data_IF_854313240095
#
_entry.id   IF_854313240095
#
_cell.length_a   1.000
_cell.length_b   1.000
_cell.length_c   1.000
_cell.angle_alpha   90.00
_cell.angle_beta   90.00
_cell.angle_gamma   90.00
#
_symmetry.space_group_name_H-M   'P 1'
#
loop_
_entity.id
_entity.type
_entity.pdbx_description
1 polymer ?
#
# COMPACT_ATOMS: atom_id res chain seq x y z
N UNK A 1 -29.92 -15.74 -19.87
CA UNK A 1 -28.75 -15.84 -18.88
C UNK A 1 -29.00 -16.69 -17.40
N UNK A 2 -28.69 -17.44 -17.18
CA UNK A 2 -29.04 -18.41 -16.18
C UNK A 2 -27.61 -18.86 -15.20
N UNK A 3 -28.05 -17.92 -13.99
CA UNK A 3 -27.29 -17.85 -12.85
C UNK A 3 -26.85 -19.22 -12.44
N UNK A 4 -25.56 -19.34 -12.33
CA UNK A 4 -24.75 -20.71 -11.27
C UNK A 4 -24.94 -20.41 -9.88
N UNK A 5 -25.81 -21.30 -9.27
CA UNK A 5 -25.88 -21.28 -7.68
C UNK A 5 -24.41 -21.93 -7.40
N UNK A 6 -23.86 -21.20 -6.59
CA UNK A 6 -22.97 -21.39 -5.68
C UNK A 6 -22.94 -21.96 -4.61
N UNK A 7 -22.97 -23.41 -4.22
CA UNK A 7 -23.16 -24.20 -3.24
C UNK A 7 -21.88 -23.53 -2.01
N UNK A 8 -22.37 -22.90 -0.92
CA UNK A 8 -21.69 -22.61 0.32
C UNK A 8 -21.23 -24.44 0.97
N UNK A 9 -21.45 -25.72 0.83
CA UNK A 9 -21.49 -26.36 1.65
C UNK A 9 -20.60 -27.19 1.16
N UNK A 10 -19.70 -27.76 1.90
CA UNK A 10 -18.30 -28.44 1.53
C UNK A 10 -18.81 -30.23 0.95
N UNK A 11 -18.46 -30.43 -0.16
CA UNK A 11 -18.97 -31.74 -0.73
C UNK A 11 -18.33 -33.07 0.01
N UNK A 12 -19.71 -33.30 0.64
CA UNK A 12 -19.69 -34.55 1.58
C UNK A 12 -18.40 -35.65 0.73
N UNK A 13 -17.53 -36.26 1.61
CA UNK A 13 -16.79 -37.08 1.20
C UNK A 13 -17.06 -38.78 1.40
N UNK A 14 -17.45 -39.64 0.60
CA UNK A 14 -18.03 -40.86 0.18
C UNK A 14 -17.69 -41.50 1.97
N UNK A 15 -18.51 -42.04 2.80
CA UNK A 15 -18.43 -42.63 4.34
C UNK A 15 -18.55 -41.58 5.65
N UNK A 16 -18.99 -40.43 5.28
CA UNK A 16 -19.33 -39.81 6.56
C UNK A 16 -20.63 -39.45 6.36
N UNK A 17 -21.02 -40.82 7.64
CA UNK A 17 -22.17 -41.28 8.43
C UNK A 17 -23.02 -39.47 9.00
N UNK A 18 -23.07 -38.62 8.56
CA UNK A 18 -23.25 -37.51 8.70
C UNK A 18 -25.08 -37.55 9.37
N UNK A 19 -25.43 -37.78 10.63
CA UNK A 19 -26.88 -38.02 11.01
C UNK A 19 -27.53 -36.57 10.43
N UNK A 20 -28.59 -37.03 9.40
CA UNK A 20 -29.33 -35.42 9.43
C UNK A 20 -29.75 -34.83 10.90
N UNK A 21 -29.01 -33.57 11.00
CA UNK A 21 -29.09 -32.58 11.61
C UNK A 21 -30.89 -31.94 11.40
N UNK A 22 -32.05 -32.77 12.57
CA UNK A 22 -32.94 -32.49 11.70
C UNK A 22 -33.28 -30.48 11.50
N UNK A 23 -33.50 -30.26 9.96
CA UNK A 23 -34.27 -28.61 9.70
C UNK A 23 -34.66 -28.16 10.75
N UNK A 24 -35.71 -28.29 11.44
CA UNK A 24 -36.40 -28.11 12.79
C UNK A 24 -35.32 -27.85 13.43
N UNK A 25 -34.28 -28.47 13.90
CA UNK A 25 -33.72 -28.03 15.14
C UNK A 25 -32.54 -26.52 14.97
N UNK A 26 -32.39 -26.84 13.44
CA UNK A 26 -31.60 -25.56 12.64
C UNK A 26 -32.49 -23.86 12.42
N UNK A 27 -33.74 -24.19 12.41
CA UNK A 27 -34.48 -23.47 12.25
C UNK A 27 -35.15 -22.65 14.04
N UNK A 28 -34.91 -24.03 15.24
CA UNK A 28 -34.99 -23.31 16.45
C UNK A 28 -34.20 -22.30 16.49
N UNK A 29 -32.99 -23.13 16.47
CA UNK A 29 -31.26 -22.39 17.23
C UNK A 29 -31.94 -20.91 16.60
N UNK A 30 -32.14 -20.79 15.14
CA UNK A 30 -31.97 -19.28 14.24
C UNK A 30 -32.77 -19.18 14.73
N UNK A 31 -33.77 -19.51 15.44
CA UNK A 31 -35.40 -18.31 16.01
C UNK A 31 -35.00 -17.54 17.16
N UNK A 32 -33.93 -18.83 18.48
CA UNK A 32 -34.06 -18.29 19.59
C UNK A 32 -32.40 -16.95 18.95
N UNK A 33 -31.64 -17.21 18.07
CA UNK A 33 -30.57 -16.40 17.80
C UNK A 33 -31.06 -14.91 17.84
N UNK A 34 -32.40 -14.74 16.72
CA UNK A 34 -32.91 -13.86 16.08
C UNK A 34 -33.89 -13.27 17.87
N UNK A 35 -34.61 -13.84 18.51
CA UNK A 35 -34.77 -13.47 19.89
C UNK A 35 -33.95 -12.56 20.56
N UNK A 36 -32.93 -12.95 20.65
CA UNK A 36 -31.76 -12.68 21.69
C UNK A 36 -31.41 -11.61 20.89
N UNK A 37 -30.95 -11.25 19.81
CA UNK A 37 -30.49 -10.45 18.71
C UNK A 37 -31.49 -9.22 18.97
N UNK A 38 -32.86 -9.12 18.85
CA UNK A 38 -33.90 -8.27 18.79
C UNK A 38 -34.22 -7.38 20.01
N UNK A 39 -33.98 -8.90 21.48
CA UNK A 39 -33.67 -8.28 22.60
C UNK A 39 -32.55 -7.15 23.31
N UNK A 40 -31.59 -7.05 22.20
CA UNK A 40 -30.67 -6.77 22.46
C UNK A 40 -30.26 -5.59 21.56
N UNK A 41 -31.28 -5.25 20.57
CA UNK A 41 -31.06 -4.10 19.96
C UNK A 41 -31.06 -2.69 20.36
N UNK A 42 -31.56 -2.27 21.15
CA UNK A 42 -31.26 -0.95 22.03
C UNK A 42 -29.94 -0.44 22.20
N UNK A 43 -29.22 -2.11 22.99
CA UNK A 43 -28.03 -1.59 23.46
C UNK A 43 -26.62 -1.92 22.26
N UNK A 44 -27.22 -1.94 20.68
CA UNK A 44 -25.93 -2.39 20.12
C UNK A 44 -26.47 -1.33 19.19
N UNK A 45 -27.60 -0.56 19.23
CA UNK A 45 -27.79 0.99 18.96
C UNK A 45 -26.78 1.46 19.52
N UNK A 46 -26.90 1.98 20.70
CA UNK A 46 -26.60 2.20 21.80
C UNK A 46 -24.83 2.45 21.76
N UNK A 47 -24.49 0.99 21.30
CA UNK A 47 -22.86 1.13 21.05
C UNK A 47 -22.10 2.03 19.75
N UNK A 48 -22.96 2.64 18.83
CA UNK A 48 -22.72 3.51 18.16
C UNK A 48 -21.96 4.76 18.50
N UNK A 49 -22.68 4.81 19.56
CA UNK A 49 -22.17 6.01 20.48
C UNK A 49 -21.35 6.17 21.73
N UNK A 50 -21.48 4.80 22.15
CA UNK A 50 -20.56 5.10 23.56
C UNK A 50 -19.30 4.07 23.14
N UNK A 51 -19.44 3.53 22.09
CA UNK A 51 -18.28 2.42 22.09
C UNK A 51 -17.62 3.37 20.52
N UNK A 52 -17.86 3.38 19.43
CA UNK A 52 -17.23 3.26 18.03
C UNK A 52 -17.01 4.88 18.32
N UNK A 53 -18.04 5.96 18.42
CA UNK A 53 -17.78 7.32 18.46
C UNK A 53 -16.98 7.93 19.52
N UNK A 54 -16.64 7.44 20.87
CA UNK A 54 -15.87 7.57 21.70
C UNK A 54 -14.52 6.72 21.75
N UNK A 55 -14.17 5.74 21.07
CA UNK A 55 -12.90 5.23 20.66
C UNK A 55 -12.61 5.86 19.68
N UNK A 56 -13.05 6.48 18.65
CA UNK A 56 -12.61 7.34 17.00
C UNK A 56 -11.90 8.45 17.85
N UNK A 57 -12.99 9.03 18.82
CA UNK A 57 -12.63 10.43 19.44
C UNK A 57 -11.32 9.97 20.07
N UNK A 58 -10.90 9.21 21.06
CA UNK A 58 -10.06 8.93 21.27
C UNK A 58 -9.19 8.75 20.55
N UNK A 59 -9.20 7.73 19.64
CA UNK A 59 -7.87 7.32 18.93
C UNK A 59 -7.46 8.37 17.82
N UNK A 60 -8.43 9.53 17.23
CA UNK A 60 -8.29 10.21 16.16
C UNK A 60 -6.77 10.66 15.85
N UNK A 61 -6.19 11.34 17.11
CA UNK A 61 -5.27 12.21 16.58
C UNK A 61 -3.73 11.07 16.13
N UNK A 62 -3.91 9.59 16.45
CA UNK A 62 -2.91 8.49 16.09
C UNK A 62 -3.17 7.89 14.76
N UNK A 63 -4.83 8.00 14.61
CA UNK A 63 -4.96 7.15 13.16
C UNK A 63 -5.64 7.96 12.18
N UNK A 64 -6.33 8.80 12.38
CA UNK A 64 -6.93 9.69 11.43
C UNK A 64 -5.92 11.02 10.69
N UNK A 65 -5.89 11.70 11.72
CA UNK A 65 -4.81 12.56 11.08
C UNK A 65 -3.31 12.70 11.52
N UNK A 66 -3.00 11.49 11.63
CA UNK A 66 -1.60 11.13 11.95
C UNK A 66 -0.90 11.13 10.15
N UNK A 67 0.20 12.18 10.52
CA UNK A 67 0.45 11.94 9.01
C UNK A 67 2.53 11.96 9.50
N UNK A 68 2.80 11.28 8.23
CA UNK A 68 4.72 10.95 8.52
C UNK A 68 4.68 11.16 7.16
N UNK A 69 5.89 12.38 6.97
CA UNK A 69 6.25 12.50 5.75
C UNK A 69 6.98 11.17 5.02
N UNK A 70 7.28 10.80 3.85
CA UNK A 70 8.43 10.11 2.97
C UNK A 70 9.52 10.36 2.96
N UNK A 71 10.70 9.54 3.49
CA UNK A 71 11.97 9.17 2.66
C UNK A 71 12.12 9.15 1.27
N UNK A 72 12.58 10.08 0.49
CA UNK A 72 12.18 9.67 -0.77
C UNK A 72 13.89 9.71 -1.21
N UNK A 73 14.67 8.38 -1.90
CA UNK A 73 15.68 8.42 -3.01
C UNK A 73 15.66 8.05 -4.03
N UNK A 74 16.88 8.20 -4.97
CA UNK A 74 16.82 8.23 -5.95
C UNK A 74 18.07 7.23 -6.68
N UNK A 75 17.95 6.31 -7.14
CA UNK A 75 19.40 5.17 -7.76
C UNK A 75 19.04 4.54 -8.46
N UNK A 76 20.28 4.54 -9.56
CA UNK A 76 20.26 3.72 -10.57
C UNK A 76 20.53 1.94 -10.35
N UNK A 77 19.92 1.06 -10.58
CA UNK A 77 20.07 -0.11 -10.28
C UNK A 77 20.17 -0.91 -11.77
N UNK A 78 20.19 -2.37 -11.73
CA UNK A 78 20.47 -3.03 -13.31
C UNK A 78 20.01 -4.37 -12.80
N UNK A 79 19.21 -4.70 -13.45
CA UNK A 79 17.98 -5.86 -13.40
C UNK A 79 19.37 -7.09 -13.89
N UNK A 80 19.39 -8.18 -13.38
CA UNK A 80 19.75 -9.88 -13.76
C UNK A 80 19.69 -9.91 -15.08
N UNK A 81 18.28 -10.05 -15.36
CA UNK A 81 18.13 -10.43 -16.71
C UNK A 81 18.03 -9.71 -17.75
N UNK A 82 18.27 -8.29 -17.75
CA UNK A 82 18.52 -7.24 -18.99
C UNK A 82 19.54 -6.44 -18.84
N UNK A 83 20.66 -7.27 -19.05
CA UNK A 83 22.38 -6.60 -18.80
C UNK A 83 22.26 -5.49 -19.43
N UNK A 84 21.55 -4.67 -20.52
CA UNK A 84 21.27 -3.77 -21.12
C UNK A 84 20.27 -2.43 -20.94
N UNK A 85 19.31 -3.09 -19.48
CA UNK A 85 18.29 -1.98 -19.09
C UNK A 85 18.82 -0.95 -18.18
N UNK A 86 19.08 0.30 -17.58
CA UNK A 86 19.40 0.51 -16.89
C UNK A 86 18.14 0.90 -15.95
N UNK A 87 17.66 0.73 -14.82
CA UNK A 87 16.45 1.26 -14.41
C UNK A 87 16.64 2.18 -13.16
N UNK A 88 16.30 3.61 -13.48
CA UNK A 88 16.20 4.31 -12.20
C UNK A 88 14.86 3.74 -10.92
N UNK A 89 15.26 3.88 -9.79
CA UNK A 89 14.37 3.36 -9.08
C UNK A 89 14.29 4.51 -7.62
N UNK A 90 12.72 4.54 -7.78
CA UNK A 90 12.77 6.09 -6.68
C UNK A 90 11.90 5.43 -5.68
N UNK A 91 12.76 5.17 -4.75
CA UNK A 91 12.32 4.36 -3.27
C UNK A 91 11.85 5.55 -2.19
N UNK A 92 10.43 5.41 -1.77
CA UNK A 92 9.59 5.88 -1.21
C UNK A 92 8.95 5.38 0.25
N UNK A 93 9.94 5.46 1.32
CA UNK A 93 10.01 4.90 2.96
C UNK A 93 8.81 5.72 3.96
N UNK A 94 8.68 4.91 5.00
CA UNK A 94 8.74 5.16 6.03
C UNK A 94 6.97 6.10 6.13
N UNK A 95 6.44 6.74 5.09
CA UNK A 95 5.22 6.88 5.56
C UNK A 95 4.38 7.08 6.11
N UNK A 96 3.02 8.20 5.91
CA UNK A 96 1.92 7.39 6.45
C UNK A 96 0.88 8.64 6.50
N UNK A 97 -0.81 8.35 5.72
CA UNK A 97 -1.29 7.50 5.25
C UNK A 97 -0.73 7.07 4.36
N UNK A 98 -1.28 5.52 3.32
CA UNK A 98 -1.07 5.26 2.53
C UNK A 98 -1.13 5.71 1.46
N UNK A 99 -1.97 6.87 1.36
CA UNK A 99 -2.27 7.61 -0.40
C UNK A 99 -1.22 8.23 -0.24
N UNK A 100 -0.30 8.02 -1.45
CA UNK A 100 0.71 9.04 -2.10
C UNK A 100 0.66 8.73 -3.50
N UNK A 101 0.96 9.80 -4.56
CA UNK A 101 1.15 9.95 -5.80
C UNK A 101 2.86 10.10 -6.15
N UNK A 102 3.50 9.48 -7.02
CA UNK A 102 4.45 9.13 -7.28
C UNK A 102 4.79 9.31 -9.19
N UNK A 103 5.45 10.34 -9.53
CA UNK A 103 5.57 10.43 -10.53
C UNK A 103 6.92 10.88 -11.19
N UNK A 104 7.19 10.11 -12.13
CA UNK A 104 8.32 10.63 -12.90
C UNK A 104 8.53 11.82 -14.15
N UNK A 105 9.61 12.67 -13.55
CA UNK A 105 9.64 13.56 -14.94
C UNK A 105 10.85 13.06 -15.63
N UNK A 106 10.70 13.49 -17.12
CA UNK A 106 12.39 13.22 -17.74
C UNK A 106 12.24 14.70 -18.38
N UNK A 107 12.99 15.83 -17.89
CA UNK A 107 13.24 16.94 -18.09
C UNK A 107 11.69 17.76 -18.01
N UNK A 108 11.28 17.55 -17.09
CA UNK A 108 10.31 18.13 -16.36
C UNK A 108 8.85 17.80 -16.93
N UNK A 109 9.08 16.92 -18.21
CA UNK A 109 7.67 16.47 -18.43
C UNK A 109 7.76 14.80 -18.17
N UNK A 110 6.32 14.64 -17.69
CA UNK A 110 5.75 13.35 -17.26
C UNK A 110 6.42 12.06 -18.03
N UNK A 111 6.54 11.58 -17.36
CA UNK A 111 7.02 9.73 -17.89
C UNK A 111 6.12 9.07 -17.63
N UNK A 112 5.66 7.88 -18.54
CA UNK A 112 4.69 7.12 -18.23
C UNK A 112 5.44 5.78 -18.42
N UNK A 113 5.74 5.78 -20.14
CA UNK A 113 6.52 4.79 -20.33
C UNK A 113 7.38 3.95 -19.82
N UNK A 114 7.61 2.88 -19.64
CA UNK A 114 8.36 1.89 -18.69
C UNK A 114 8.46 2.26 -17.27
N UNK A 115 7.63 2.75 -16.40
CA UNK A 115 6.95 2.66 -15.34
C UNK A 115 6.75 1.54 -14.83
N UNK A 116 7.10 1.48 -13.48
CA UNK A 116 7.01 0.04 -12.98
C UNK A 116 6.82 0.46 -11.10
N UNK A 117 5.64 0.22 -10.64
CA UNK A 117 5.14 0.32 -9.19
C UNK A 117 5.24 -1.29 -8.68
N UNK A 118 5.76 -1.45 -7.48
CA UNK A 118 5.27 -2.54 -6.79
C UNK A 118 4.32 -2.56 -5.58
N UNK A 119 3.31 -1.44 -6.03
CA UNK A 119 2.08 -1.19 -5.34
C UNK A 119 2.65 -0.63 -3.55
N UNK A 120 1.57 -0.43 -2.78
CA UNK A 120 2.34 -0.26 -1.51
C UNK A 120 2.09 -1.51 -0.80
N UNK A 121 3.47 -1.30 0.56
CA UNK A 121 3.43 -2.19 0.91
C UNK A 121 3.85 -1.76 2.43
N UNK A 122 3.16 -2.91 3.45
CA UNK A 122 3.12 -2.39 4.85
C UNK A 122 4.37 -2.91 5.32
N UNK A 123 4.81 -2.03 6.16
CA UNK A 123 6.14 -2.51 7.24
C UNK A 123 5.69 -2.90 8.31
N UNK A 124 4.74 -2.79 9.07
CA UNK A 124 3.92 -3.47 10.19
C UNK A 124 4.43 -2.46 11.37
N UNK A 125 5.07 -1.39 11.01
CA UNK A 125 5.02 -0.48 11.90
C UNK A 125 4.40 0.96 12.09
N UNK A 126 3.29 0.45 11.03
CA UNK A 126 2.46 1.56 10.93
C UNK A 126 2.30 2.57 10.03
N UNK A 127 4.01 2.51 8.84
CA UNK A 127 4.23 3.09 8.06
C UNK A 127 3.92 2.07 6.41
N UNK A 128 4.18 2.85 5.67
CA UNK A 128 4.65 2.60 4.32
C UNK A 128 5.46 2.52 3.66
N UNK A 129 5.85 1.83 2.18
CA UNK A 129 6.49 2.07 1.49
C UNK A 129 6.69 1.63 0.14
N UNK A 130 6.68 2.33 -0.85
CA UNK A 130 6.78 1.96 -1.96
C UNK A 130 8.15 2.33 -3.09
N UNK A 131 8.05 1.28 -4.22
CA UNK A 131 9.13 1.42 -5.29
C UNK A 131 8.87 1.69 -6.61
N UNK A 132 8.49 3.17 -7.30
CA UNK A 132 8.42 3.42 -8.75
C UNK A 132 9.51 3.65 -9.28
N UNK A 133 9.59 2.42 -10.50
CA UNK A 133 10.92 1.89 -11.32
C UNK A 133 10.67 2.58 -12.35
N UNK A 134 11.89 3.23 -13.12
CA UNK A 134 11.58 4.19 -14.76
C UNK A 134 12.60 2.96 -15.55
N UNK A 135 12.30 2.35 -16.15
CA UNK A 135 13.07 0.98 -17.50
C UNK A 135 13.56 2.81 -18.52
N UNK A 136 14.34 2.70 -18.43
CA UNK A 136 15.47 3.73 -19.09
C UNK A 136 16.94 3.39 -19.85
N UNK A 137 17.26 4.18 -20.39
CA UNK A 137 18.96 4.30 -21.31
C UNK A 137 19.32 5.88 -20.83
N UNK A 138 19.48 6.29 -19.33
CA UNK A 138 20.30 7.82 -19.32
C UNK A 138 20.61 7.96 -20.49
N UNK A 139 20.82 9.45 -21.03
CA UNK A 139 21.76 10.03 -22.25
C UNK A 139 21.87 11.13 -21.15
N UNK A 140 23.75 11.44 -21.66
CA UNK A 140 24.12 12.61 -20.98
C UNK A 140 23.37 14.09 -21.37
N UNK A 141 23.27 14.33 -20.25
CA UNK A 141 22.25 16.11 -20.26
C UNK A 141 20.53 15.93 -20.07
N UNK A 142 20.35 14.65 -19.67
CA UNK A 142 19.14 14.31 -19.11
C UNK A 142 18.86 14.27 -17.55
N UNK A 143 17.94 14.65 -17.56
CA UNK A 143 17.57 14.95 -16.11
C UNK A 143 16.26 14.25 -15.67
N UNK A 144 16.20 13.58 -14.35
CA UNK A 144 15.14 12.85 -14.57
C UNK A 144 14.50 13.01 -12.78
N UNK A 145 13.72 13.01 -12.57
CA UNK A 145 13.38 13.76 -11.49
C UNK A 145 12.20 12.87 -11.01
N UNK A 146 12.07 11.99 -9.35
CA UNK A 146 11.27 11.33 -8.82
C UNK A 146 9.94 12.55 -8.37
N UNK A 147 8.81 12.93 -8.50
CA UNK A 147 7.89 14.13 -7.87
C UNK A 147 7.33 13.02 -6.45
N UNK A 148 6.98 13.07 -5.69
CA UNK A 148 6.18 12.46 -4.63
C UNK A 148 5.41 13.67 -4.51
N UNK A 149 3.87 13.23 -4.33
CA UNK A 149 3.17 14.10 -3.24
C UNK A 149 2.19 13.66 -2.85
N UNK A 150 2.23 13.90 -1.05
CA UNK A 150 1.70 12.95 0.08
C UNK A 150 1.38 13.95 0.71
N UNK A 151 -0.26 13.54 1.91
CA UNK A 151 -0.27 14.16 2.48
C UNK A 151 0.04 15.35 3.62
N UNK A 152 0.73 14.55 4.24
CA UNK A 152 1.92 14.96 4.96
C UNK A 152 2.62 16.29 5.03
N UNK A 153 2.68 16.58 3.48
CA UNK A 153 3.38 17.52 2.95
C UNK A 153 2.65 18.33 1.89
N UNK A 154 2.57 19.92 2.45
CA UNK A 154 1.78 20.72 1.03
C UNK A 154 2.59 20.77 -0.12
N UNK A 155 4.00 21.25 -0.24
CA UNK A 155 4.56 20.52 -1.25
C UNK A 155 4.33 19.14 -1.70
N UNK A 156 5.18 19.31 -3.30
CA UNK A 156 5.74 17.65 -3.30
C UNK A 156 7.37 17.65 -2.98
N UNK A 157 7.47 16.40 -3.05
CA UNK A 157 8.89 16.55 -3.25
C UNK A 157 9.58 15.83 -3.87
N UNK A 158 10.66 16.52 -4.55
CA UNK A 158 11.38 16.03 -5.78
C UNK A 158 12.52 15.98 -5.96
N UNK A 159 13.38 14.66 -6.32
CA UNK A 159 14.80 13.95 -6.31
C UNK A 159 15.10 13.97 -7.92
N UNK A 160 15.60 14.74 -7.83
CA UNK A 160 16.28 14.93 -9.45
C UNK A 160 18.26 13.55 -9.51
N UNK A 161 18.08 13.09 -10.43
CA UNK A 161 18.83 12.19 -11.20
C UNK A 161 19.64 12.66 -12.17
N UNK A 162 20.69 12.35 -12.29
CA UNK A 162 21.26 12.54 -13.77
C UNK A 162 23.00 11.90 -13.88
N UNK A 163 23.00 11.47 -14.70
CA UNK A 163 24.71 10.75 -14.88
C UNK A 163 25.48 11.60 -14.19
N UNK A 164 25.80 12.75 -15.02
CA UNK A 164 26.42 13.91 -14.09
C UNK A 164 26.75 14.30 -13.12
N UNK A 165 25.45 14.18 -12.37
CA UNK A 165 25.17 14.25 -10.73
C UNK A 165 26.01 12.70 -10.03
N UNK A 166 25.85 11.74 -10.62
CA UNK A 166 26.02 10.62 -10.00
C UNK A 166 27.42 10.31 -9.61
N UNK A 167 28.05 11.11 -11.41
CA UNK A 167 29.61 10.68 -11.37
C UNK A 167 30.70 11.63 -10.17
N UNK A 168 29.58 12.71 -10.71
CA UNK A 168 30.35 13.99 -9.18
C UNK A 168 30.27 13.51 -7.94
N UNK A 169 28.89 12.46 -7.43
CA UNK A 169 28.95 12.12 -6.21
C UNK A 169 29.74 11.14 -5.76
N UNK A 170 29.90 10.43 -6.96
CA UNK A 170 31.00 9.17 -6.97
C UNK A 170 32.42 9.90 -6.84
N UNK A 171 32.62 10.55 -7.17
CA UNK A 171 34.11 11.44 -7.03
C UNK A 171 34.37 12.13 -5.39
N UNK A 172 33.15 12.59 -5.31
CA UNK A 172 33.66 13.11 -3.64
C UNK A 172 33.62 11.88 -2.48
N UNK A 173 32.69 10.73 -2.97
CA UNK A 173 33.35 9.61 -1.72
C UNK A 173 34.53 9.18 -2.21
N UNK A 174 34.80 8.99 -3.68
CA UNK A 174 36.37 9.05 -3.80
C UNK A 174 37.74 9.42 -2.93
N UNK A 175 37.12 11.23 -2.98
CA UNK A 175 38.49 11.92 -1.95
C UNK A 175 37.89 11.62 -0.64
N UNK A 176 36.71 10.91 -0.01
CA UNK A 176 36.65 10.84 1.63
C UNK A 176 37.46 9.41 1.95
N UNK A 177 38.12 8.58 0.83
CA UNK A 177 38.99 7.61 1.24
C UNK A 177 40.60 7.66 0.98
N UNK A 178 40.86 8.81 0.58
CA UNK A 178 42.04 9.12 0.59
C UNK A 178 42.77 10.20 1.46
N UNK A 179 41.89 10.88 2.42
CA UNK A 179 42.44 11.59 3.31
C UNK A 179 43.02 10.92 4.53
#
# INVERSE_FOLDING_TARGET
MGGVAVSLFPRARPGDRSDPVPTAYFLLLGKTECHFFNGMERQKRAKVDTVCRHNYGVGESFTVRRRVEPTVTVYPAKTQRLQHHNLLVCSVNGFYPGDIEVIWLRNGQQEEAGVISTGLIHNGDWTFQTLVMLETVPQSGEVYTCQVQHPSRASPITVEWSEKLSDLINASSLCHDFC
#
